data_IF_578228055148
#
_entry.id   IF_578228055148
#
_cell.length_a   1.000
_cell.length_b   1.000
_cell.length_c   1.000
_cell.angle_alpha   90.00
_cell.angle_beta   90.00
_cell.angle_gamma   90.00
#
_symmetry.space_group_name_H-M   'P 1'
#
loop_
_entity.id
_entity.type
_entity.pdbx_description
1 polymer ?
#
# COMPACT_ATOMS: atom_id res chain seq x y z
N UNK A 1 -4.52 7.31 -55.85
CA UNK A 1 -3.80 6.54 -54.50
C UNK A 1 -3.40 7.93 -53.44
N UNK A 2 -3.51 9.13 -54.13
CA UNK A 2 -2.87 10.24 -52.93
C UNK A 2 -4.27 10.13 -52.10
N UNK A 3 -5.57 10.43 -52.39
CA UNK A 3 -6.68 10.54 -52.19
C UNK A 3 -7.00 9.69 -50.89
N UNK A 4 -6.50 8.19 -51.05
CA UNK A 4 -6.67 7.78 -50.23
C UNK A 4 -5.79 7.29 -48.78
N UNK A 5 -4.19 7.77 -49.38
CA UNK A 5 -3.65 8.29 -48.39
C UNK A 5 -3.96 9.35 -47.42
N UNK A 6 -4.54 10.36 -47.86
CA UNK A 6 -4.99 11.47 -46.89
C UNK A 6 -6.09 11.28 -46.07
N UNK A 7 -7.23 10.73 -46.36
CA UNK A 7 -8.84 9.70 -45.37
C UNK A 7 -7.64 8.94 -44.50
N UNK A 8 -6.55 7.91 -44.69
CA UNK A 8 -5.93 7.67 -43.77
C UNK A 8 -5.42 8.44 -42.64
N UNK A 9 -4.66 9.29 -43.26
CA UNK A 9 -4.15 10.19 -42.36
C UNK A 9 -4.78 11.00 -41.10
N UNK A 10 -6.01 12.24 -42.08
CA UNK A 10 -7.15 12.25 -41.24
C UNK A 10 -7.86 11.35 -40.56
N UNK A 11 -8.10 10.34 -40.70
CA UNK A 11 -8.58 9.54 -39.71
C UNK A 11 -7.78 8.95 -38.35
N UNK A 12 -6.33 8.62 -38.82
CA UNK A 12 -5.60 8.36 -37.38
C UNK A 12 -5.41 9.40 -36.61
N UNK A 13 -5.25 10.82 -37.20
CA UNK A 13 -5.11 12.08 -36.46
C UNK A 13 -7.03 12.50 -35.80
N UNK A 14 -8.00 11.96 -36.14
CA UNK A 14 -9.62 11.77 -35.09
C UNK A 14 -9.11 10.60 -34.39
N UNK A 15 -8.63 10.10 -34.88
CA UNK A 15 -8.75 8.84 -33.58
C UNK A 15 -7.74 9.08 -32.48
N UNK A 16 -6.51 9.69 -32.69
CA UNK A 16 -4.98 9.92 -31.57
C UNK A 16 -5.99 10.91 -31.29
N UNK A 17 -6.98 12.19 -31.66
CA UNK A 17 -7.30 13.55 -30.62
C UNK A 17 -8.22 12.66 -29.87
N UNK A 18 -9.21 11.49 -30.72
CA UNK A 18 -10.47 11.32 -29.45
C UNK A 18 -9.78 10.08 -28.64
N UNK A 19 -8.64 9.64 -28.64
CA UNK A 19 -8.22 9.17 -27.87
C UNK A 19 -7.61 10.00 -26.49
N UNK A 20 -6.87 11.19 -27.13
CA UNK A 20 -6.39 12.15 -25.76
C UNK A 20 -7.24 12.58 -25.23
N UNK A 21 -8.32 12.96 -25.84
CA UNK A 21 -9.57 13.70 -25.19
C UNK A 21 -10.16 13.02 -23.93
N UNK A 22 -10.37 11.35 -24.40
CA UNK A 22 -10.98 10.38 -23.52
C UNK A 22 -10.21 10.05 -22.23
N UNK A 23 -8.54 10.23 -22.63
CA UNK A 23 -8.15 9.93 -21.64
C UNK A 23 -7.76 11.25 -20.61
N UNK A 24 -7.88 12.58 -21.37
CA UNK A 24 -8.04 13.83 -20.69
C UNK A 24 -9.38 13.70 -19.47
N UNK A 25 -10.35 13.53 -19.89
CA UNK A 25 -11.95 13.49 -19.32
C UNK A 25 -11.80 12.26 -18.11
N UNK A 26 -11.05 11.44 -18.84
CA UNK A 26 -11.45 10.19 -17.75
C UNK A 26 -9.80 10.29 -16.16
N UNK A 27 -9.47 10.89 -17.01
CA UNK A 27 -8.04 11.06 -15.88
C UNK A 27 -8.65 12.52 -14.91
N UNK A 28 -9.49 13.10 -14.98
CA UNK A 28 -10.15 14.34 -14.35
C UNK A 28 -10.62 14.28 -13.33
N UNK A 29 -11.76 12.56 -13.82
CA UNK A 29 -13.01 12.38 -12.81
C UNK A 29 -12.29 11.34 -12.11
N UNK A 30 -10.96 10.44 -13.10
CA UNK A 30 -10.80 9.50 -12.02
C UNK A 30 -9.80 10.15 -10.66
N UNK A 31 -9.36 11.14 -10.92
CA UNK A 31 -8.22 12.05 -10.06
C UNK A 31 -9.11 12.21 -8.61
N UNK A 32 -10.03 13.24 -9.33
CA UNK A 32 -11.22 13.36 -7.87
C UNK A 32 -11.43 11.91 -7.06
N UNK A 33 -12.08 11.18 -8.00
CA UNK A 33 -12.70 9.73 -7.19
C UNK A 33 -11.26 9.01 -6.36
N UNK A 34 -10.18 8.96 -6.35
CA UNK A 34 -8.99 8.54 -5.85
C UNK A 34 -8.71 9.18 -5.19
N UNK A 35 -8.93 10.17 -4.78
CA UNK A 35 -8.58 10.57 -2.89
C UNK A 35 -9.36 9.74 -1.54
N UNK A 36 -8.42 9.38 -0.40
CA UNK A 36 -9.06 9.68 0.78
C UNK A 36 -9.77 10.66 0.91
N UNK A 37 -10.70 10.11 1.44
CA UNK A 37 -11.51 11.52 2.07
C UNK A 37 -11.80 11.17 3.91
N UNK A 38 -12.06 12.28 4.72
CA UNK A 38 -11.51 12.29 5.74
C UNK A 38 -12.94 11.10 6.70
N UNK A 39 -13.91 11.05 5.88
CA UNK A 39 -14.74 10.00 6.58
C UNK A 39 -14.41 8.22 6.25
N UNK A 40 -13.78 7.75 7.56
CA UNK A 40 -13.26 6.04 7.29
C UNK A 40 -14.22 5.46 6.93
N UNK A 41 -15.63 5.46 7.20
CA UNK A 41 -16.35 4.77 6.86
C UNK A 41 -16.50 4.77 4.75
N UNK A 42 -16.36 6.04 4.58
CA UNK A 42 -16.69 6.27 3.18
C UNK A 42 -15.55 5.33 2.63
N UNK A 43 -14.40 5.88 3.00
CA UNK A 43 -13.02 5.45 2.71
C UNK A 43 -13.16 3.65 2.75
N UNK A 44 -13.87 2.73 3.71
CA UNK A 44 -13.72 1.74 3.91
C UNK A 44 -14.78 1.13 2.61
N UNK A 45 -15.73 1.94 2.37
CA UNK A 45 -17.03 1.38 1.19
C UNK A 45 -16.25 1.21 -0.25
N UNK A 46 -15.49 2.29 -0.16
CA UNK A 46 -14.76 2.16 -1.52
C UNK A 46 -13.66 1.24 -1.68
N UNK A 47 -12.62 0.75 -0.81
CA UNK A 47 -11.70 0.20 -0.35
C UNK A 47 -12.68 -1.66 -1.02
N UNK A 48 -13.61 -1.64 -0.02
CA UNK A 48 -14.46 -3.09 0.02
C UNK A 48 -14.98 -3.18 -1.62
N UNK A 49 -14.94 -2.26 -2.75
CA UNK A 49 -15.63 -2.66 -3.77
C UNK A 49 -14.50 -2.88 -4.52
N UNK A 50 -13.46 -2.50 -3.98
CA UNK A 50 -12.15 -2.68 -4.99
C UNK A 50 -11.33 -3.93 -4.49
N UNK A 51 -11.24 -4.07 -2.96
CA UNK A 51 -10.35 -5.34 -2.90
C UNK A 51 -11.84 -6.74 -3.23
N UNK A 52 -12.93 -6.40 -3.21
CA UNK A 52 -13.96 -7.38 -2.97
C UNK A 52 -14.18 -7.71 -1.47
N UNK A 53 -14.44 -9.11 -1.41
CA UNK A 53 -14.25 -10.09 0.09
C UNK A 53 -13.11 -10.66 0.14
N UNK A 54 -12.07 -10.31 -0.36
CA UNK A 54 -10.64 -11.05 -0.51
C UNK A 54 -9.84 -11.49 1.10
N UNK A 55 -10.21 -12.52 1.56
CA UNK A 55 -9.49 -13.21 2.85
C UNK A 55 -8.20 -12.15 3.35
N UNK A 56 -7.20 -12.26 1.90
CA UNK A 56 -5.65 -11.85 2.38
C UNK A 56 -5.55 -10.56 2.90
N UNK A 57 -6.89 -9.66 2.52
CA UNK A 57 -6.60 -8.15 3.33
C UNK A 57 -7.67 -8.23 4.95
N UNK A 58 -6.04 -7.93 5.58
CA UNK A 58 -6.55 -8.26 7.20
C UNK A 58 -7.16 -6.71 7.58
N UNK A 59 -8.21 -6.35 7.75
CA UNK A 59 -9.09 -5.25 8.13
C UNK A 59 -9.38 -5.12 9.55
N UNK A 60 -8.61 -4.47 10.51
CA UNK A 60 -9.17 -4.16 12.08
C UNK A 60 -9.19 -2.80 12.37
N UNK A 61 -10.65 -2.94 12.64
CA UNK A 61 -11.42 -1.23 13.37
C UNK A 61 -10.46 -1.41 14.63
N UNK A 62 -9.94 -0.30 14.86
CA UNK A 62 -9.83 -0.01 16.48
C UNK A 62 -10.14 1.11 16.81
N UNK A 63 -10.27 1.42 17.94
CA UNK A 63 -11.04 2.90 18.97
C UNK A 63 -9.92 2.82 19.69
N UNK A 64 -9.06 4.53 19.68
CA UNK A 64 -8.27 4.91 20.65
C UNK A 64 -8.80 6.18 20.79
N UNK A 65 -8.65 6.13 22.65
CA UNK A 65 -9.99 7.33 22.93
C UNK A 65 -10.71 7.95 22.16
N UNK A 66 -11.46 7.15 21.61
CA UNK A 66 -12.85 7.49 20.90
C UNK A 66 -12.68 7.65 19.72
N UNK A 67 -11.58 8.18 19.23
CA UNK A 67 -10.93 7.58 17.83
C UNK A 67 -10.87 6.74 17.07
N UNK A 68 -12.16 6.38 16.21
CA UNK A 68 -11.88 4.97 14.88
C UNK A 68 -10.50 5.38 14.15
N UNK A 69 -9.90 3.94 14.36
CA UNK A 69 -8.91 3.81 13.17
C UNK A 69 -8.87 2.45 12.61
N UNK A 70 -8.75 2.66 11.53
CA UNK A 70 -8.96 1.21 10.32
C UNK A 70 -7.33 1.24 10.17
N UNK A 71 -6.80 -0.64 10.82
CA UNK A 71 -5.32 -1.10 10.08
C UNK A 71 -5.86 -2.26 8.89
N UNK A 72 -5.04 -1.94 8.32
CA UNK A 72 -5.13 -2.16 6.54
C UNK A 72 -3.82 -2.73 6.79
N UNK A 73 -3.58 -4.19 5.97
CA UNK A 73 -2.24 -5.04 5.72
C UNK A 73 -2.99 -6.04 4.46
N UNK A 74 -1.87 -6.59 4.39
CA UNK A 74 -2.05 -7.84 3.41
C UNK A 74 -1.71 -8.82 3.59
N UNK A 75 -2.05 -10.28 4.34
CA UNK A 75 -1.79 -11.60 4.74
C UNK A 75 -0.78 -12.03 4.13
N UNK A 76 0.29 -12.48 4.21
CA UNK A 76 1.54 -12.88 3.81
C UNK A 76 2.54 -12.29 3.50
N UNK A 77 1.92 -10.95 3.54
CA UNK A 77 2.67 -9.51 2.67
C UNK A 77 3.91 -8.82 4.04
N UNK A 78 3.23 -9.37 5.10
CA UNK A 78 3.58 -8.45 6.27
C UNK A 78 4.15 -9.51 7.38
N UNK A 79 5.12 -9.01 8.26
CA UNK A 79 5.25 -9.61 9.40
C UNK A 79 4.76 -9.18 10.98
N UNK A 80 3.63 -10.79 10.65
CA UNK A 80 2.83 -10.00 11.99
C UNK A 80 3.04 -10.30 13.53
N UNK A 81 4.70 -10.56 13.59
CA UNK A 81 5.51 -10.31 14.69
C UNK A 81 5.70 -9.07 14.85
N UNK A 82 6.51 -8.23 13.60
CA UNK A 82 6.33 -6.73 13.53
C UNK A 82 5.36 -5.96 13.22
N UNK A 83 4.37 -6.61 12.95
CA UNK A 83 3.24 -5.44 13.38
C UNK A 83 2.81 -5.50 14.36
N UNK A 84 2.48 -6.42 15.38
CA UNK A 84 2.29 -6.34 16.36
C UNK A 84 3.51 -5.54 17.76
N UNK A 85 4.89 -5.38 17.16
CA UNK A 85 5.82 -5.13 17.79
C UNK A 85 5.84 -3.60 17.67
N UNK A 86 5.74 -2.98 16.06
CA UNK A 86 5.86 -1.73 16.00
C UNK A 86 4.31 -0.86 16.18
N UNK A 87 3.33 -1.77 15.46
CA UNK A 87 2.06 -0.71 15.77
C UNK A 87 1.01 -0.97 17.21
N UNK A 88 1.08 -2.57 17.34
CA UNK A 88 0.06 -3.04 18.22
C UNK A 88 0.49 -2.36 19.85
N UNK A 89 1.53 -2.19 20.16
CA UNK A 89 2.17 -2.65 21.51
C UNK A 89 2.61 -0.43 21.77
N UNK A 90 2.70 0.03 20.83
CA UNK A 90 2.82 1.51 21.08
C UNK A 90 1.00 2.16 20.71
N UNK A 91 0.02 1.52 20.26
CA UNK A 91 -0.98 1.51 19.90
C UNK A 91 -1.79 1.53 21.11
N UNK A 92 -1.48 0.44 21.67
CA UNK A 92 -2.04 -0.11 23.29
C UNK A 92 -1.71 1.26 24.61
N UNK A 93 -0.27 1.60 24.62
CA UNK A 93 0.50 2.56 24.90
C UNK A 93 -0.41 4.24 24.78
N UNK A 94 -1.03 4.44 23.88
CA UNK A 94 -1.29 5.51 23.65
C UNK A 94 -2.93 5.76 24.21
N UNK A 95 -3.80 4.48 23.74
CA UNK A 95 -4.69 4.27 23.98
C UNK A 95 -4.92 4.36 26.23
N UNK A 96 -3.90 4.14 26.71
CA UNK A 96 -3.43 4.14 27.92
C UNK A 96 -3.40 5.45 28.60
N UNK A 97 -3.21 6.50 27.62
CA UNK A 97 -2.73 7.90 28.02
C UNK A 97 -4.36 8.83 28.29
N UNK A 98 -4.16 9.77 29.00
CA UNK A 98 -5.30 10.29 28.92
C UNK A 98 -6.40 11.11 27.95
N UNK A 99 -7.42 10.78 28.39
CA UNK A 99 -8.56 11.53 27.44
C UNK A 99 -8.26 12.92 26.54
N UNK A 100 -9.10 13.27 25.64
CA UNK A 100 -9.16 14.84 25.08
C UNK A 100 -8.35 15.10 23.53
N UNK A 101 -7.89 13.99 23.08
CA UNK A 101 -6.78 13.92 21.89
C UNK A 101 -7.81 14.06 20.49
N UNK A 102 -7.42 15.01 19.93
CA UNK A 102 -7.91 14.91 18.29
C UNK A 102 -7.62 13.96 17.11
N UNK A 103 -8.13 13.62 16.63
CA UNK A 103 -7.40 12.91 14.95
C UNK A 103 -6.35 13.33 14.48
N UNK A 104 -5.59 14.73 14.78
CA UNK A 104 -4.64 15.18 14.10
C UNK A 104 -3.45 15.05 15.34
N UNK A 105 -3.58 15.01 16.55
CA UNK A 105 -2.71 14.66 17.43
C UNK A 105 -2.41 13.15 17.46
N UNK A 106 -3.25 12.36 17.42
CA UNK A 106 -2.99 10.97 17.21
C UNK A 106 -2.38 11.00 15.80
N UNK A 107 -2.61 11.59 14.91
CA UNK A 107 -1.58 11.43 13.32
C UNK A 107 -0.46 12.57 13.92
N UNK A 108 -0.02 13.12 14.66
CA UNK A 108 1.68 13.37 14.90
C UNK A 108 1.88 12.85 15.84
N UNK A 109 1.31 12.12 16.90
CA UNK A 109 2.05 11.23 17.47
C UNK A 109 2.41 9.91 16.71
N UNK A 110 1.68 9.41 15.96
CA UNK A 110 2.38 8.51 15.20
C UNK A 110 3.17 8.52 14.22
N UNK A 111 3.26 9.49 13.72
CA UNK A 111 4.21 10.28 12.86
C UNK A 111 5.42 10.53 13.70
N UNK A 112 5.63 11.03 14.97
CA UNK A 112 7.15 11.40 15.58
C UNK A 112 7.43 10.13 16.88
N UNK A 113 6.09 9.40 17.21
CA UNK A 113 6.65 8.65 18.43
C UNK A 113 6.93 7.11 17.84
N UNK A 114 6.17 6.42 16.90
CA UNK A 114 6.23 5.40 16.15
C UNK A 114 7.59 5.49 14.68
N UNK A 115 8.67 5.78 15.18
CA UNK A 115 9.63 5.82 15.00
C UNK A 115 10.50 4.64 14.22
N UNK A 116 9.82 4.01 15.07
CA UNK A 116 10.14 2.85 15.31
C UNK A 116 10.61 1.61 14.05
N UNK A 117 9.45 1.88 12.85
CA UNK A 117 9.20 1.73 11.18
C UNK A 117 10.18 2.73 10.91
N UNK A 118 11.40 1.84 10.10
CA UNK A 118 12.64 2.82 9.31
C UNK A 118 11.91 3.12 7.66
N UNK A 119 10.74 2.92 7.32
CA UNK A 119 10.03 3.21 6.45
C UNK A 119 8.80 3.34 6.46
N UNK A 120 8.21 4.95 6.54
CA UNK A 120 7.15 5.45 7.04
C UNK A 120 6.48 6.13 6.09
N UNK A 121 5.37 6.35 5.33
CA UNK A 121 5.39 7.37 3.97
C UNK A 121 3.38 7.56 4.32
N UNK A 122 3.37 9.11 4.30
CA UNK A 122 1.83 9.45 3.51
C UNK A 122 1.25 8.80 2.52
N UNK A 123 0.26 8.53 2.57
CA UNK A 123 -0.82 8.17 1.40
C UNK A 123 -2.01 9.18 1.45
N UNK A 124 -2.36 9.48 -0.04
CA UNK A 124 -3.52 10.69 0.14
C UNK A 124 -4.30 10.30 -1.19
N UNK A 125 -4.45 8.61 -2.01
CA UNK A 125 -5.29 8.06 -2.54
C UNK A 125 -5.56 7.13 -2.57
N UNK A 126 -6.07 6.28 -3.37
CA UNK A 126 -6.42 4.68 -2.89
C UNK A 126 -5.73 4.58 -3.99
N UNK A 127 -5.55 4.66 -5.25
CA UNK A 127 -4.32 3.64 -5.49
C UNK A 127 -2.92 3.56 -5.11
N UNK A 128 -2.36 4.88 -4.37
CA UNK A 128 -0.81 4.66 -3.69
C UNK A 128 -1.54 3.56 -2.32
N UNK A 129 -2.60 3.85 -1.69
CA UNK A 129 -2.76 2.74 -0.43
C UNK A 129 -2.69 1.25 -1.11
N UNK A 130 -3.90 0.95 -2.49
CA UNK A 130 -3.38 -0.11 -3.03
C UNK A 130 -1.64 -0.91 -3.11
N UNK A 131 -0.57 0.09 -3.66
CA UNK A 131 0.33 -0.23 -3.72
C UNK A 131 1.24 -0.02 -2.76
N UNK A 132 1.25 0.20 -1.73
CA UNK A 132 2.16 0.14 -0.31
C UNK A 132 1.25 -1.32 0.11
N UNK A 133 0.18 -1.74 0.09
CA UNK A 133 -0.63 -2.73 0.59
C UNK A 133 0.05 -3.96 0.08
N UNK A 134 -0.14 -3.91 -1.19
CA UNK A 134 0.51 -4.67 -2.06
C UNK A 134 2.15 -5.06 -2.16
N UNK A 135 2.75 -3.79 -1.52
CA UNK A 135 4.04 -3.76 -1.16
C UNK A 135 4.76 -4.35 0.07
N UNK A 136 3.53 -4.89 0.97
CA UNK A 136 4.02 -5.33 2.20
C UNK A 136 3.81 -4.39 3.03
N UNK A 137 3.21 -3.61 3.28
CA UNK A 137 3.12 -2.28 4.01
C UNK A 137 1.84 -2.19 5.03
N UNK A 138 2.13 -2.24 6.18
CA UNK A 138 0.57 -1.76 6.77
C UNK A 138 0.30 -0.62 7.00
N UNK A 139 -1.47 0.04 6.52
CA UNK A 139 -1.46 1.25 6.42
C UNK A 139 -2.46 1.79 7.77
N UNK A 140 -2.34 2.85 8.32
CA UNK A 140 -3.63 3.23 8.98
C UNK A 140 -4.41 4.54 8.96
N UNK A 141 -5.76 4.10 8.68
CA UNK A 141 -6.47 5.25 8.25
C UNK A 141 -6.97 6.05 9.32
N UNK A 142 -7.32 7.03 9.81
CA UNK A 142 -7.79 7.09 10.85
C UNK A 142 -9.10 8.18 10.93
N UNK A 143 -10.10 8.41 11.72
CA UNK A 143 -11.30 9.05 10.96
C UNK A 143 -11.35 10.21 11.11
N UNK A 144 -11.80 10.91 10.64
CA UNK A 144 -11.49 12.73 10.29
C UNK A 144 -10.49 13.23 9.25
N UNK A 145 -9.92 12.07 9.11
CA UNK A 145 -8.31 12.60 8.58
C UNK A 145 -8.17 11.94 6.69
N UNK A 146 -8.18 12.77 5.80
CA UNK A 146 -8.21 12.40 4.73
C UNK A 146 -6.89 12.03 4.15
N UNK A 147 -5.71 11.32 5.08
CA UNK A 147 -4.45 10.70 5.07
C UNK A 147 -4.64 9.85 5.44
N UNK A 148 -3.90 8.76 5.00
CA UNK A 148 -3.25 7.27 5.92
C UNK A 148 -2.14 7.53 6.10
N UNK A 149 -1.03 6.95 7.23
CA UNK A 149 -0.44 6.53 7.40
C UNK A 149 0.23 5.25 7.15
N UNK A 150 1.61 4.55 6.31
CA UNK A 150 1.90 3.36 5.65
C UNK A 150 2.97 3.43 6.38
N UNK A 151 3.37 2.15 6.67
CA UNK A 151 4.24 1.41 7.56
C UNK A 151 4.85 0.29 6.78
N UNK A 152 6.60 0.27 6.83
CA UNK A 152 6.97 -1.14 5.81
C UNK A 152 7.05 -1.89 7.00
N UNK A 153 6.20 -3.00 6.91
CA UNK A 153 6.54 -4.57 7.54
C UNK A 153 6.82 -5.46 6.66
N UNK A 154 7.22 -4.98 5.37
CA UNK A 154 7.80 -6.43 4.73
C UNK A 154 8.15 -7.59 5.42
N UNK A 155 7.83 -8.97 5.91
CA UNK A 155 8.32 -10.16 6.20
C UNK A 155 7.11 -11.48 5.50
N UNK A 156 7.67 -12.07 4.74
CA UNK A 156 7.43 -13.19 4.01
C UNK A 156 8.84 -14.36 4.96
N UNK A 157 7.68 -15.49 5.20
CA UNK A 157 8.98 -16.49 5.84
C UNK A 157 9.64 -17.15 4.24
N UNK A 158 10.67 -17.28 4.35
CA UNK A 158 11.96 -17.78 3.18
C UNK A 158 12.40 -18.31 3.28
N UNK A 159 13.07 -19.32 2.59
CA UNK A 159 14.57 -20.37 3.12
C UNK A 159 15.63 -19.38 3.59
N UNK A 160 16.39 -19.80 3.87
CA UNK A 160 17.86 -19.47 4.01
C UNK A 160 18.37 -19.71 3.06
N UNK A 161 19.26 -18.56 2.43
CA UNK A 161 20.07 -18.89 1.17
C UNK A 161 20.78 -19.91 1.61
N UNK A 162 20.90 -21.38 1.11
CA UNK A 162 21.30 -22.61 1.13
C UNK A 162 21.68 -23.39 -0.55
N UNK A 163 22.94 -23.99 -0.14
CA UNK A 163 22.76 -24.76 -1.61
C UNK A 163 21.74 -25.56 -2.19
N UNK A 164 21.32 -25.14 -3.91
CA UNK A 164 20.10 -25.99 -4.30
C UNK A 164 20.42 -27.20 -4.57
N UNK A 165 18.87 -28.13 -4.27
CA UNK A 165 19.16 -29.59 -3.86
C UNK A 165 19.35 -30.29 -5.38
N UNK A 166 18.60 -29.54 -6.30
CA UNK A 166 18.81 -30.32 -7.58
C UNK A 166 20.05 -29.65 -8.27
N UNK A 167 20.64 -28.69 -8.24
CA UNK A 167 21.66 -27.85 -9.02
C UNK A 167 23.13 -28.14 -8.33
N UNK A 168 24.00 -28.78 -8.15
CA UNK A 168 25.14 -28.65 -6.99
C UNK A 168 26.29 -28.31 -8.00
N UNK A 169 27.18 -27.33 -8.02
CA UNK A 169 28.11 -26.96 -8.47
C UNK A 169 29.33 -27.32 -7.81
N UNK A 170 30.27 -28.28 -8.46
CA UNK A 170 31.08 -28.81 -7.93
C UNK A 170 32.57 -27.80 -8.30
N UNK A 171 31.78 -26.80 -8.54
CA UNK A 171 33.10 -25.53 -8.39
C UNK A 171 32.42 -24.27 -8.53
N UNK A 172 32.42 -23.57 -7.95
CA UNK A 172 31.66 -22.34 -7.57
C UNK A 172 30.79 -21.91 -6.22
N UNK A 173 30.02 -20.75 -6.41
CA UNK A 173 29.08 -20.69 -5.76
C UNK A 173 27.76 -21.46 -5.06
N UNK A 174 27.64 -21.77 -3.98
CA UNK A 174 26.82 -22.55 -3.65
C UNK A 174 25.43 -22.31 -3.08
N UNK A 175 25.42 -21.00 -3.13
CA UNK A 175 24.19 -19.80 -2.77
C UNK A 175 23.46 -20.38 -4.09
N UNK A 176 22.16 -20.67 -3.57
CA UNK A 176 20.65 -20.50 -4.47
C UNK A 176 20.20 -19.14 -4.55
N UNK A 177 19.25 -18.88 -5.52
CA UNK A 177 18.37 -17.71 -5.55
C UNK A 177 17.08 -18.15 -4.59
N UNK A 178 16.95 -17.38 -3.80
CA UNK A 178 15.61 -17.70 -2.86
C UNK A 178 14.33 -16.98 -3.43
N UNK A 179 13.06 -17.19 -2.76
CA UNK A 179 12.21 -16.54 -3.32
C UNK A 179 11.53 -14.91 -3.41
N UNK A 180 12.32 -14.12 -1.99
CA UNK A 180 12.68 -12.30 -1.93
C UNK A 180 13.53 -12.05 -3.05
N UNK A 181 13.51 -11.23 -4.57
CA UNK A 181 14.22 -10.38 -4.93
C UNK A 181 15.12 -9.63 -4.76
N UNK A 182 14.96 -9.39 -3.29
CA UNK A 182 15.82 -8.15 -2.69
C UNK A 182 17.48 -8.60 -2.36
N UNK A 183 17.14 -10.52 -1.47
CA UNK A 183 18.06 -10.45 -1.19
C UNK A 183 18.86 -11.28 -2.49
N UNK A 184 17.87 -11.95 -3.50
CA UNK A 184 18.87 -12.40 -4.53
C UNK A 184 19.42 -11.44 -5.25
N UNK A 185 19.08 -9.90 -5.14
CA UNK A 185 19.98 -8.90 -5.92
C UNK A 185 21.29 -8.23 -5.07
N UNK A 186 21.42 -8.54 -3.59
CA UNK A 186 22.46 -8.50 -3.23
C UNK A 186 23.66 -10.03 -3.24
N UNK A 187 23.34 -10.80 -3.89
CA UNK A 187 24.15 -11.72 -4.44
C UNK A 187 24.87 -11.65 -5.83
N UNK A 188 24.26 -10.87 -6.45
CA UNK A 188 24.83 -10.33 -7.77
C UNK A 188 26.03 -9.34 -7.87
#
# INVERSE_FOLDING_TARGET
MAWLKALRQSAAQKLAQYRRESYLSVGSDVEKQDHLVASLSENMISLRKQFGNSSDLLNRELCLQGIRVQLLACEGLVSLQSLTEILSDPLNAYASQSDGKTPEDLYRWLRQEVMLAPDQKEVYTYSQLFQFLMSGFAVLLIDGLGVGICFGLQGYNFRSISEPSAEVNVRGSREGFVEPIRINMTMI
#
